data_IF_437194551082
#
_entry.id   IF_437194551082
#
_cell.length_a   1.000
_cell.length_b   1.000
_cell.length_c   1.000
_cell.angle_alpha   90.00
_cell.angle_beta   90.00
_cell.angle_gamma   90.00
#
_symmetry.space_group_name_H-M   'P 1'
#
loop_
_entity.id
_entity.type
_entity.pdbx_description
1 polymer ?
#
# COMPACT_ATOMS: atom_id res chain seq x y z
N UNK A 1 -6.75 -10.77 -18.22
CA UNK A 1 -7.27 -10.12 -17.31
C UNK A 1 -8.20 -8.68 -17.97
N UNK A 2 -9.23 -8.38 -16.89
CA UNK A 2 -9.81 -7.31 -17.35
C UNK A 2 -9.58 -6.10 -17.66
N UNK A 3 -9.54 -5.34 -18.50
CA UNK A 3 -9.33 -3.80 -18.34
C UNK A 3 -9.02 -3.14 -17.12
N UNK A 4 -10.49 -3.05 -16.14
CA UNK A 4 -10.63 -3.06 -14.62
C UNK A 4 -9.54 -3.09 -14.16
N UNK A 5 -9.27 -4.55 -14.01
CA UNK A 5 -7.73 -5.23 -13.10
C UNK A 5 -6.77 -4.89 -13.60
N UNK A 6 -6.47 -4.68 -14.53
CA UNK A 6 -5.04 -4.16 -15.59
C UNK A 6 -4.86 -2.83 -14.96
N UNK A 7 -6.12 -1.46 -14.94
CA UNK A 7 -6.29 -0.38 -14.72
C UNK A 7 -5.78 0.23 -13.06
N UNK A 8 -6.65 -0.61 -12.57
CA UNK A 8 -6.62 -0.67 -10.82
C UNK A 8 -5.17 -1.40 -10.82
N UNK A 9 -4.98 -2.31 -11.56
CA UNK A 9 -3.26 -2.62 -10.37
C UNK A 9 -2.30 -1.78 -11.13
N UNK A 10 -2.85 -0.75 -12.14
CA UNK A 10 -1.59 0.64 -12.61
C UNK A 10 -1.97 1.02 -11.11
N UNK A 11 -3.19 1.85 -11.07
CA UNK A 11 -3.55 3.08 -10.20
C UNK A 11 -3.20 2.74 -8.77
N UNK A 12 -3.09 1.55 -8.22
CA UNK A 12 -2.58 1.04 -7.20
C UNK A 12 -0.59 1.18 -6.86
N UNK A 13 -0.26 0.62 -7.80
CA UNK A 13 0.58 0.98 -7.99
C UNK A 13 1.34 2.52 -8.38
N UNK A 14 0.79 3.14 -9.16
CA UNK A 14 1.21 4.50 -9.09
C UNK A 14 1.17 5.03 -7.58
N UNK A 15 0.38 4.87 -7.08
CA UNK A 15 -0.02 5.57 -5.68
C UNK A 15 0.71 4.78 -4.66
N UNK A 16 1.07 3.24 -4.75
CA UNK A 16 2.30 3.25 -3.79
C UNK A 16 3.92 3.44 -3.96
N UNK A 17 4.13 3.98 -5.23
CA UNK A 17 5.34 3.92 -5.73
C UNK A 17 5.44 5.96 -5.25
N UNK A 18 4.37 6.51 -5.29
CA UNK A 18 4.23 7.88 -5.01
C UNK A 18 4.61 7.86 -3.66
N UNK A 19 3.81 7.61 -2.52
CA UNK A 19 3.86 6.75 -1.17
C UNK A 19 5.69 6.39 -0.64
N UNK A 20 6.17 5.41 -1.50
CA UNK A 20 7.63 5.51 -1.38
C UNK A 20 8.31 6.26 -1.75
N UNK A 21 7.85 7.00 -2.93
CA UNK A 21 9.10 8.50 -3.27
C UNK A 21 9.02 9.41 -2.03
N UNK A 22 7.33 9.72 -1.46
CA UNK A 22 7.61 10.77 -0.58
C UNK A 22 8.05 10.13 0.68
N UNK A 23 8.27 8.61 1.06
CA UNK A 23 9.06 8.37 2.64
C UNK A 23 10.59 8.37 2.27
N UNK A 24 11.26 8.49 1.20
CA UNK A 24 12.52 8.94 1.01
C UNK A 24 13.14 10.19 2.12
N UNK A 25 11.84 11.06 1.42
CA UNK A 25 12.00 12.62 1.88
C UNK A 25 10.43 13.25 2.75
N UNK A 26 10.49 12.14 4.15
CA UNK A 26 9.08 11.80 4.64
C UNK A 26 8.61 13.46 4.80
N UNK A 27 7.47 14.43 4.31
CA UNK A 27 6.72 15.45 4.61
C UNK A 27 6.53 15.07 6.20
N UNK A 28 6.11 15.93 6.74
CA UNK A 28 5.77 16.34 8.12
C UNK A 28 4.70 15.27 8.55
N UNK A 29 3.24 15.41 7.51
CA UNK A 29 2.49 14.45 7.73
C UNK A 29 3.15 12.50 7.80
N UNK A 30 3.93 12.50 6.94
CA UNK A 30 4.31 10.79 6.91
C UNK A 30 5.23 10.80 8.35
N UNK A 31 6.41 11.90 8.52
CA UNK A 31 6.66 11.34 9.75
C UNK A 31 5.98 11.35 10.93
N UNK A 32 5.16 12.25 11.36
CA UNK A 32 4.27 12.15 12.15
C UNK A 32 3.97 11.04 12.40
N UNK A 33 3.46 10.18 11.37
CA UNK A 33 2.16 9.31 11.42
C UNK A 33 3.13 7.70 11.76
N UNK A 34 4.21 8.01 11.08
CA UNK A 34 5.60 7.31 11.77
C UNK A 34 5.94 6.93 13.31
N UNK A 35 5.71 8.08 13.79
CA UNK A 35 6.26 8.71 15.03
C UNK A 35 5.31 8.20 16.37
N UNK A 36 4.03 8.43 15.84
CA UNK A 36 3.03 8.58 16.22
C UNK A 36 2.70 7.11 16.90
N UNK A 37 3.03 6.41 15.33
CA UNK A 37 3.25 4.47 16.66
C UNK A 37 4.56 4.38 16.20
N UNK A 38 4.91 5.08 16.95
CA UNK A 38 6.32 4.72 17.29
C UNK A 38 7.43 3.77 16.32
N UNK A 39 6.86 3.93 15.36
CA UNK A 39 7.90 3.09 14.37
C UNK A 39 9.60 3.81 14.08
N UNK A 40 10.51 2.81 14.34
CA UNK A 40 11.62 3.23 14.80
C UNK A 40 12.67 3.60 13.24
N UNK A 41 12.90 5.11 13.44
CA UNK A 41 13.17 5.69 12.08
C UNK A 41 14.66 5.02 11.58
N UNK A 42 15.52 4.39 12.35
CA UNK A 42 16.28 4.05 11.25
C UNK A 42 16.01 2.30 10.47
N UNK A 43 14.28 2.03 10.78
CA UNK A 43 13.39 1.32 9.76
C UNK A 43 12.82 1.91 8.76
N UNK A 44 12.47 3.07 8.71
CA UNK A 44 12.14 3.65 7.72
C UNK A 44 11.92 3.52 6.47
N UNK A 45 13.38 2.95 6.06
CA UNK A 45 13.83 2.55 5.03
C UNK A 45 12.52 1.27 4.24
N UNK A 46 12.47 0.52 5.10
CA UNK A 46 12.04 -0.95 4.79
C UNK A 46 10.61 -0.71 4.43
N UNK A 47 10.14 0.45 4.69
CA UNK A 47 8.47 0.71 4.21
C UNK A 47 8.55 1.24 2.65
N UNK A 48 10.05 2.02 2.60
CA UNK A 48 10.13 2.37 0.98
C UNK A 48 10.38 1.30 0.32
N UNK A 49 11.05 0.15 0.63
CA UNK A 49 11.42 -0.83 -0.49
C UNK A 49 10.40 -2.04 -0.48
N UNK A 50 9.25 -2.05 0.63
CA UNK A 50 8.40 -2.99 0.81
C UNK A 50 7.19 -1.90 -0.75
N UNK A 51 6.93 -1.06 -0.36
CA UNK A 51 5.75 -0.15 -1.30
C UNK A 51 6.57 -0.50 -2.62
N UNK A 52 8.00 0.03 -2.79
CA UNK A 52 8.55 0.18 -4.34
C UNK A 52 8.37 -1.47 -4.49
N UNK A 53 8.78 -2.79 -3.81
CA UNK A 53 8.40 -3.87 -4.27
C UNK A 53 7.28 -3.84 -4.65
N UNK A 54 6.02 -3.97 -3.90
CA UNK A 54 4.97 -3.77 -4.44
C UNK A 54 4.37 -3.53 -5.60
N UNK A 55 4.89 -2.14 -5.54
CA UNK A 55 4.43 -1.72 -6.93
C UNK A 55 5.17 -1.89 -8.68
N UNK A 56 5.81 -2.50 -7.74
CA UNK A 56 7.11 -3.15 -9.19
C UNK A 56 6.04 -4.47 -9.41
N UNK A 57 6.09 -5.57 -8.44
CA UNK A 57 4.97 -6.39 -8.53
C UNK A 57 3.67 -6.48 -9.07
N UNK A 58 3.10 -4.99 -8.90
CA UNK A 58 1.53 -4.91 -9.84
C UNK A 58 1.97 -4.59 -11.03
N UNK A 59 2.84 -3.75 -10.94
CA UNK A 59 3.62 -3.58 -12.87
C UNK A 59 3.37 -4.28 -13.69
N UNK A 60 4.44 -5.29 -12.72
CA UNK A 60 4.86 -6.48 -13.45
C UNK A 60 4.24 -7.64 -14.01
N UNK A 61 3.04 -7.89 -12.96
CA UNK A 61 1.84 -8.49 -13.46
C UNK A 61 0.79 -7.68 -14.09
N UNK A 62 0.65 -6.88 -14.45
CA UNK A 62 -0.06 -6.53 -15.03
C UNK A 62 0.44 -6.47 -16.24
N UNK A 63 1.66 -6.03 -16.67
CA UNK A 63 2.38 -6.00 -18.15
C UNK A 63 2.31 -7.50 -18.68
N UNK A 64 2.15 -8.39 -17.98
CA UNK A 64 2.35 -10.15 -18.43
C UNK A 64 0.98 -10.13 -18.29
N UNK A 65 0.30 -9.31 -17.99
CA UNK A 65 -1.38 -10.28 -18.14
C UNK A 65 -2.00 -11.44 -16.69
N UNK A 66 -0.90 -11.38 -15.76
CA UNK A 66 -1.47 -12.77 -14.55
C UNK A 66 -1.91 -11.75 -13.59
N UNK A 67 -3.18 -12.62 -13.73
CA UNK A 67 -4.02 -12.33 -12.78
C UNK A 67 -3.53 -12.76 -11.14
N UNK A 68 -3.02 -14.19 -11.95
CA UNK A 68 -2.27 -14.61 -10.41
C UNK A 68 -1.43 -13.66 -9.23
N UNK A 69 -0.66 -13.37 -9.83
CA UNK A 69 0.65 -12.54 -9.52
C UNK A 69 0.15 -11.12 -9.29
N UNK A 70 -0.84 -10.56 -10.00
CA UNK A 70 -1.04 -9.10 -9.01
C UNK A 70 -2.09 -9.67 -8.10
N UNK A 71 -2.60 -10.37 -8.24
CA UNK A 71 -3.85 -11.05 -7.12
C UNK A 71 -3.02 -11.34 -5.64
N UNK A 72 -1.80 -11.90 -5.86
CA UNK A 72 -1.05 -12.18 -4.81
C UNK A 72 0.18 -10.80 -3.73
N UNK A 73 -0.05 -9.99 -5.07
CA UNK A 73 0.70 -8.53 -4.19
C UNK A 73 -0.38 -8.27 -3.78
N UNK A 74 -1.50 -7.54 -4.69
CA UNK A 74 -2.52 -6.76 -3.68
C UNK A 74 -3.19 -7.56 -2.25
N UNK A 75 -2.90 -9.26 -2.26
CA UNK A 75 -2.91 -9.51 -1.05
C UNK A 75 -1.89 -9.31 0.32
N UNK A 76 -1.02 -8.80 -0.30
CA UNK A 76 0.75 -8.50 0.14
C UNK A 76 0.03 -7.32 1.16
N UNK A 77 -0.22 -6.37 0.12
CA UNK A 77 -0.44 -4.95 -0.03
C UNK A 77 -1.66 -4.56 0.98
N UNK A 78 -3.00 -5.28 0.97
CA UNK A 78 -3.48 -5.25 1.91
C UNK A 78 -3.39 -5.88 3.73
N UNK A 79 -2.37 -6.79 3.10
CA UNK A 79 -2.05 -7.42 4.49
C UNK A 79 -1.29 -6.19 5.30
N UNK A 80 -0.50 -5.45 4.83
CA UNK A 80 1.12 -4.57 5.19
C UNK A 80 -0.21 -3.10 5.58
N UNK A 81 -1.20 -2.98 5.53
CA UNK A 81 -2.18 -1.92 5.56
C UNK A 81 -3.20 -2.46 6.71
N UNK A 82 -3.40 -3.95 7.20
CA UNK A 82 -3.99 -3.89 7.92
C UNK A 82 -3.34 -4.16 9.09
N UNK A 83 -1.68 -4.22 8.96
CA UNK A 83 -0.77 -4.38 10.43
C UNK A 83 -0.85 -2.77 10.48
N UNK A 84 -0.86 -2.24 9.66
CA UNK A 84 -0.95 -0.56 10.08
C UNK A 84 -1.59 0.15 10.54
N UNK A 85 -3.01 -0.65 10.17
CA UNK A 85 -4.20 -0.38 10.84
C UNK A 85 -4.21 -0.84 12.40
N UNK A 86 -3.23 -2.12 12.75
CA UNK A 86 -3.22 -2.60 14.44
C UNK A 86 -2.39 -1.48 14.82
N UNK A 87 -1.08 -1.27 14.05
CA UNK A 87 0.04 -0.48 15.02
C UNK A 87 -0.81 0.85 15.32
N UNK A 88 -1.33 1.22 14.66
CA UNK A 88 -1.83 2.22 14.71
C UNK A 88 -3.35 2.34 16.34
N UNK A 89 -4.01 1.75 15.93
CA UNK A 89 -4.42 1.08 17.00
C UNK A 89 -3.76 0.79 18.36
N UNK A 90 -2.67 0.03 18.63
CA UNK A 90 -1.77 -0.19 19.69
C UNK A 90 -1.42 0.75 19.94
N UNK A 91 -1.02 2.21 19.19
CA UNK A 91 -0.72 3.28 19.49
C UNK A 91 -1.70 4.48 19.98
N UNK A 92 -2.86 3.74 19.93
CA UNK A 92 -4.08 5.13 19.83
C UNK A 92 -3.55 6.11 19.62
N UNK A 93 -3.05 6.42 17.99
CA UNK A 93 -2.82 7.53 17.01
C UNK A 93 -4.15 6.87 15.91
N UNK A 94 -4.77 7.69 16.62
CA UNK A 94 -6.48 7.59 15.27
C UNK A 94 -6.52 8.78 14.72
N UNK A 95 -5.87 10.08 14.29
CA UNK A 95 -5.71 11.12 13.71
C UNK A 95 -6.17 10.95 12.10
N UNK A 96 -6.43 12.08 11.73
CA UNK A 96 -6.43 12.45 10.33
C UNK A 96 -5.67 11.35 9.28
N UNK A 97 -4.43 11.05 10.02
CA UNK A 97 -3.48 9.90 9.03
C UNK A 97 -3.77 8.85 8.92
N UNK A 98 -4.75 8.19 10.39
CA UNK A 98 -5.15 7.13 10.35
C UNK A 98 -6.28 7.25 9.35
N UNK A 99 -7.22 7.88 9.75
CA UNK A 99 -8.55 7.74 8.80
C UNK A 99 -8.29 8.25 7.14
N UNK A 100 -7.48 9.31 6.87
CA UNK A 100 -7.44 9.67 5.25
C UNK A 100 -6.27 8.42 4.40
N UNK A 101 -5.53 8.32 5.49
CA UNK A 101 -4.22 7.51 4.44
C UNK A 101 -4.47 6.03 4.89
N UNK A 102 -4.46 5.74 6.19
CA UNK A 102 -4.36 4.44 6.30
C UNK A 102 -5.45 3.44 5.90
N UNK A 103 -7.10 3.82 6.23
CA UNK A 103 -8.01 3.60 6.37
C UNK A 103 -7.85 3.71 4.30
N UNK A 104 -8.17 5.01 3.63
CA UNK A 104 -8.34 5.41 2.28
C UNK A 104 -7.49 4.11 1.13
N UNK A 105 -6.21 4.08 1.70
CA UNK A 105 -5.50 3.15 0.95
C UNK A 105 -5.82 1.39 1.60
N UNK A 106 -6.13 1.03 2.38
CA UNK A 106 -6.96 0.11 2.62
C UNK A 106 -7.97 -0.28 1.62
N UNK A 107 -8.98 0.74 1.55
CA UNK A 107 -9.97 0.42 1.06
C UNK A 107 -9.81 0.24 -0.43
N UNK A 108 -8.87 1.37 -0.98
CA UNK A 108 -8.85 1.06 -2.55
C UNK A 108 -7.48 -0.29 -2.50
N UNK A 109 -6.87 -0.69 -1.58
CA UNK A 109 -6.68 -2.04 -1.55
C UNK A 109 -7.42 -3.32 -2.11
N UNK A 110 -7.75 -2.77 -1.10
CA UNK A 110 -8.96 -4.31 -1.08
C UNK A 110 -10.23 -4.25 -1.70
N UNK A 111 -10.59 -2.89 -2.77
CA UNK A 111 -10.95 -3.18 -3.98
C UNK A 111 -10.39 -3.26 -4.96
N UNK A 112 -9.12 -2.91 -5.37
CA UNK A 112 -8.34 -3.68 -6.36
C UNK A 112 -8.35 -5.55 -6.26
N UNK A 113 -7.88 -5.60 -4.79
CA UNK A 113 -7.89 -7.17 -4.43
C UNK A 113 -9.10 -7.53 -5.19
N UNK A 114 -10.28 -7.04 -4.84
CA UNK A 114 -11.20 -8.09 -5.04
C UNK A 114 -11.59 -7.69 -7.10
N UNK A 115 -10.94 -6.95 -7.28
CA UNK A 115 -11.00 -6.70 -8.93
C UNK A 115 -10.36 -8.05 -9.48
N UNK A 116 -8.98 -7.97 -8.88
CA UNK A 116 -7.78 -9.20 -9.29
C UNK A 116 -8.19 -10.45 -8.91
N UNK A 117 -8.81 -10.79 -8.08
CA UNK A 117 -9.11 -11.80 -7.46
C UNK A 117 -10.11 -12.37 -8.05
N UNK A 118 -11.33 -11.61 -8.80
CA UNK A 118 -12.50 -11.62 -9.77
C UNK A 118 -11.79 -12.13 -11.35
N UNK A 119 -10.40 -11.80 -11.34
CA UNK A 119 -10.06 -11.70 -12.49
C UNK A 119 -8.94 -13.04 -13.00
N UNK A 120 -9.17 -13.54 -11.63
CA UNK A 120 -8.37 -15.03 -11.56
C UNK A 120 -9.07 -16.13 -12.43
#
# INVERSE_FOLDING_TARGET
MSSLAVGGSYLLAAVLAGDALMSIKPPKFISRCLSGVNFPRDWWWALIGIKALAAAGLIAGAAIGNASVTTTVSVGVLGYFIFAIIAHMKARFLKQEFWVNCLGMTALSAAVLAVNAAAM
#
